data_IF_436303673739
#
_entry.id   IF_436303673739
#
_cell.length_a   1.000
_cell.length_b   1.000
_cell.length_c   1.000
_cell.angle_alpha   90.00
_cell.angle_beta   90.00
_cell.angle_gamma   90.00
#
_symmetry.space_group_name_H-M   'P 1'
#
loop_
_entity.id
_entity.type
_entity.pdbx_description
1 polymer ?
#
# COMPACT_ATOMS: atom_id res chain seq x y z
N UNK A 1 -8.75 -19.54 -10.60
CA UNK A 1 -8.22 -18.35 -10.96
C UNK A 1 -6.98 -18.43 -11.58
N UNK A 2 -6.65 -18.06 -12.98
CA UNK A 2 -5.25 -17.73 -13.40
C UNK A 2 -4.94 -16.73 -12.66
N UNK A 3 -3.14 -16.67 -11.91
CA UNK A 3 -2.87 -15.87 -10.92
C UNK A 3 -2.10 -14.88 -12.52
N UNK A 4 -2.36 -14.04 -12.61
CA UNK A 4 -1.51 -12.75 -13.58
C UNK A 4 -0.62 -13.17 -13.31
N UNK A 5 0.85 -13.09 -13.98
CA UNK A 5 1.82 -12.56 -14.18
C UNK A 5 1.93 -11.36 -13.67
N UNK A 6 1.86 -10.50 -12.49
CA UNK A 6 1.89 -9.17 -12.16
C UNK A 6 3.21 -8.84 -11.57
N UNK A 7 4.54 -9.51 -12.00
CA UNK A 7 5.51 -9.32 -11.96
C UNK A 7 5.82 -8.09 -12.03
N UNK A 8 6.27 -6.98 -10.52
CA UNK A 8 6.56 -5.79 -10.71
C UNK A 8 5.67 -4.68 -10.51
N UNK A 9 4.21 -5.36 -10.42
CA UNK A 9 3.20 -4.06 -10.56
C UNK A 9 3.26 -3.65 -9.11
N UNK A 10 3.61 -4.70 -8.09
CA UNK A 10 3.14 -4.32 -6.53
C UNK A 10 3.55 -3.09 -6.17
N UNK A 11 5.05 -3.13 -6.00
CA UNK A 11 5.24 -1.77 -5.71
C UNK A 11 4.87 -0.35 -6.33
N UNK A 12 4.67 -0.48 -6.90
CA UNK A 12 3.73 0.76 -8.08
C UNK A 12 2.53 0.87 -8.01
N UNK A 13 1.71 -0.20 -7.06
CA UNK A 13 0.25 -0.28 -6.71
C UNK A 13 0.23 0.29 -5.09
N UNK A 14 1.41 0.03 -4.64
CA UNK A 14 1.99 0.41 -3.29
C UNK A 14 2.13 2.04 -3.27
N UNK A 15 2.75 2.51 -4.19
CA UNK A 15 3.41 3.80 -4.02
C UNK A 15 2.08 4.58 -4.46
N UNK A 16 1.20 4.13 -5.20
CA UNK A 16 0.07 4.83 -5.82
C UNK A 16 0.35 5.67 -7.17
N UNK A 17 1.39 5.08 -7.76
CA UNK A 17 1.62 5.56 -9.28
C UNK A 17 1.02 4.70 -10.18
N UNK A 18 0.35 3.11 -9.83
CA UNK A 18 -0.04 2.46 -11.18
C UNK A 18 -1.15 3.52 -11.92
N UNK A 19 -1.43 2.80 -13.02
CA UNK A 19 -2.47 3.47 -13.78
C UNK A 19 -3.92 3.03 -13.26
N UNK A 20 -4.78 3.98 -13.25
CA UNK A 20 -6.01 3.18 -12.60
C UNK A 20 -7.05 2.17 -12.93
N UNK A 21 -6.68 1.66 -14.66
CA UNK A 21 -7.08 0.37 -14.89
C UNK A 21 -6.53 -0.75 -14.11
N UNK A 22 -5.07 -1.07 -14.12
CA UNK A 22 -4.10 -1.80 -13.68
C UNK A 22 -4.12 -1.72 -11.91
N UNK A 23 -4.52 -0.46 -11.35
CA UNK A 23 -4.63 -0.33 -10.16
C UNK A 23 -6.08 -1.16 -9.84
N UNK A 24 -7.11 -1.13 -10.45
CA UNK A 24 -8.70 -1.89 -10.17
C UNK A 24 -7.61 -2.99 -10.40
N UNK A 25 -7.44 -3.84 -11.07
CA UNK A 25 -6.90 -5.08 -11.23
C UNK A 25 -6.92 -5.54 -10.65
N UNK A 26 -5.50 -4.72 -9.61
CA UNK A 26 -4.76 -5.43 -9.02
C UNK A 26 -5.51 -5.83 -7.63
N UNK A 27 -6.46 -4.51 -7.32
CA UNK A 27 -7.43 -4.47 -6.10
C UNK A 27 -8.24 -5.63 -6.33
N UNK A 28 -9.01 -5.82 -7.42
CA UNK A 28 -9.72 -7.22 -7.67
C UNK A 28 -9.44 -8.29 -7.26
N UNK A 29 -8.04 -8.76 -7.55
CA UNK A 29 -7.31 -9.66 -7.47
C UNK A 29 -6.97 -10.40 -6.04
N UNK A 30 -6.67 -8.88 -5.31
CA UNK A 30 -6.53 -8.99 -4.00
C UNK A 30 -7.44 -9.33 -3.17
N UNK A 31 -8.11 -8.54 -3.57
CA UNK A 31 -10.20 -9.05 -2.88
C UNK A 31 -10.49 -10.52 -2.97
N UNK A 32 -9.78 -11.57 -3.63
CA UNK A 32 -9.91 -13.00 -3.78
C UNK A 32 -9.14 -13.74 -2.69
N UNK A 33 -7.79 -12.86 -2.11
CA UNK A 33 -7.47 -13.73 -1.06
C UNK A 33 -6.42 -14.43 -1.97
N UNK A 34 -5.67 -14.43 -2.84
CA UNK A 34 -4.94 -15.11 -3.72
C UNK A 34 -3.44 -15.33 -2.68
N UNK A 35 -3.40 -16.56 -2.22
CA UNK A 35 -2.03 -16.73 -1.46
C UNK A 35 -0.91 -16.15 -1.66
N UNK A 36 -0.45 -16.93 -2.89
CA UNK A 36 0.73 -16.21 -3.63
C UNK A 36 0.60 -15.32 -4.08
N UNK A 37 -0.07 -14.05 -4.66
CA UNK A 37 -0.11 -12.50 -4.52
C UNK A 37 0.18 -11.74 -3.30
N UNK A 38 -1.00 -12.38 -2.05
CA UNK A 38 -0.65 -11.63 -0.56
C UNK A 38 0.82 -11.90 -0.40
N UNK A 39 1.66 -12.99 -1.00
CA UNK A 39 2.94 -13.07 0.36
C UNK A 39 4.01 -12.40 -0.68
N UNK A 40 4.05 -12.05 -2.21
CA UNK A 40 4.54 -11.07 -2.75
C UNK A 40 4.33 -9.87 -2.56
N UNK A 41 3.18 -9.62 -2.01
CA UNK A 41 2.57 -8.08 -1.66
C UNK A 41 3.22 -7.70 -0.37
N UNK A 42 3.69 -8.63 0.43
CA UNK A 42 4.03 -8.32 1.85
C UNK A 42 5.20 -7.93 1.42
N UNK A 43 6.04 -9.13 0.71
CA UNK A 43 7.03 -8.44 0.06
C UNK A 43 7.43 -7.28 -0.17
N UNK A 44 6.90 -6.67 -1.44
CA UNK A 44 6.80 -5.33 -1.66
C UNK A 44 6.28 -3.97 -0.34
N UNK A 45 5.59 -4.69 0.27
CA UNK A 45 5.04 -3.80 1.35
C UNK A 45 6.44 -3.65 1.85
N UNK A 46 7.60 -4.62 2.40
CA UNK A 46 8.88 -4.62 3.24
C UNK A 46 9.21 -3.65 2.29
N UNK A 47 9.67 -3.57 1.35
CA UNK A 47 10.28 -3.14 -0.21
C UNK A 47 10.22 -1.21 0.23
N UNK A 48 9.32 -1.09 -0.23
CA UNK A 48 8.26 0.19 0.08
C UNK A 48 8.36 0.94 1.33
N UNK A 49 8.43 0.17 2.51
CA UNK A 49 8.51 0.52 4.03
C UNK A 49 9.96 0.70 4.16
N UNK A 50 10.82 0.04 3.98
CA UNK A 50 12.53 0.19 3.70
C UNK A 50 12.56 1.31 2.89
N UNK A 51 12.05 1.46 1.54
CA UNK A 51 12.58 2.83 0.63
C UNK A 51 11.94 3.88 1.59
N UNK A 52 11.12 3.87 2.09
CA UNK A 52 10.34 5.28 3.02
C UNK A 52 10.83 5.60 4.35
N UNK A 53 11.62 4.94 4.67
CA UNK A 53 13.06 4.82 5.69
C UNK A 53 14.11 6.12 5.26
N UNK A 54 14.48 5.83 4.33
CA UNK A 54 15.51 6.81 3.22
C UNK A 54 15.26 8.04 3.44
N UNK A 55 13.96 8.27 3.46
CA UNK A 55 13.48 9.51 2.86
C UNK A 55 13.80 10.47 4.48
N UNK A 56 13.75 11.72 4.33
CA UNK A 56 13.88 13.49 5.34
C UNK A 56 12.65 12.92 5.98
N UNK A 57 12.90 12.86 7.56
CA UNK A 57 11.53 13.25 8.33
C UNK A 57 10.77 14.43 8.19
N UNK A 58 9.61 14.64 8.27
CA UNK A 58 9.20 15.89 8.44
C UNK A 58 7.81 15.79 9.77
N UNK A 59 8.46 16.61 10.46
CA UNK A 59 7.57 16.93 11.85
C UNK A 59 6.06 17.35 11.23
N UNK A 60 5.09 16.50 11.70
CA UNK A 60 3.76 16.91 11.27
C UNK A 60 3.45 18.43 12.26
N UNK A 61 2.18 18.70 11.73
CA UNK A 61 1.77 19.94 12.69
C UNK A 61 1.25 19.60 13.86
N UNK A 62 1.34 20.29 15.00
CA UNK A 62 1.64 19.81 16.34
C UNK A 62 0.03 19.61 16.33
N UNK A 63 -0.78 20.18 16.43
CA UNK A 63 -2.20 19.62 16.02
C UNK A 63 -2.74 18.53 15.28
N UNK A 64 -1.85 18.25 14.26
CA UNK A 64 -2.12 16.81 13.67
C UNK A 64 -2.25 15.64 13.94
N UNK A 65 -1.48 15.64 15.33
CA UNK A 65 -1.63 13.95 16.33
C UNK A 65 -2.79 14.35 17.24
N UNK A 66 -3.44 15.69 17.67
CA UNK A 66 -4.49 15.24 18.41
C UNK A 66 -6.11 15.44 17.30
N UNK A 67 -5.77 16.12 16.46
CA UNK A 67 -6.77 15.71 15.26
C UNK A 67 -7.24 14.73 15.06
N UNK A 68 -6.20 13.30 14.81
CA UNK A 68 -6.01 12.23 14.77
C UNK A 68 -6.81 11.61 15.24
N UNK A 69 -6.00 11.86 16.51
CA UNK A 69 -6.66 11.00 17.80
C UNK A 69 -7.82 11.55 18.12
N UNK A 70 -8.73 12.58 17.77
CA UNK A 70 -10.01 12.67 18.28
C UNK A 70 -10.80 12.06 17.28
N UNK A 71 -10.40 11.98 16.12
CA UNK A 71 -11.40 11.09 14.76
C UNK A 71 -11.51 9.86 15.42
N UNK A 72 -9.99 9.24 15.73
CA UNK A 72 -10.30 7.81 16.13
C UNK A 72 -11.11 7.17 17.30
N UNK A 73 -11.93 8.47 18.19
CA UNK A 73 -12.43 8.41 18.96
C UNK A 73 -14.10 8.55 18.95
N UNK A 74 -14.50 9.16 17.58
CA UNK A 74 -15.83 9.22 17.39
C UNK A 74 -15.81 8.20 16.20
N UNK A 75 -15.67 7.07 15.84
CA UNK A 75 -16.06 6.22 15.31
C UNK A 75 -16.06 5.04 16.57
#
# INVERSE_FOLDING_TARGET
>A
MVCPYLEDLWELYLLGVLGAEDANTVSEHLATGCPRCMEQMREATLTVYLLAQTGRTVRPHPKSKASLLRRLRSH
#
